data_IF_856100447408
#
_entry.id   IF_856100447408
#
_cell.length_a   1.000
_cell.length_b   1.000
_cell.length_c   1.000
_cell.angle_alpha   90.00
_cell.angle_beta   90.00
_cell.angle_gamma   90.00
#
_symmetry.space_group_name_H-M   'P 1'
#
loop_
_entity.id
_entity.type
_entity.pdbx_description
1 polymer ?
#
# COMPACT_ATOMS: atom_id res chain seq x y z
N UNK A 1 12.06 5.12 -12.17
CA UNK A 1 12.24 4.99 -11.24
C UNK A 1 11.97 3.43 -11.17
N UNK A 2 12.78 2.63 -10.20
CA UNK A 2 12.40 0.93 -10.40
C UNK A 2 11.29 1.12 -9.53
N UNK A 3 10.25 -0.25 -10.20
CA UNK A 3 8.89 -0.78 -9.24
C UNK A 3 9.34 -0.84 -8.20
N UNK A 4 10.44 -1.72 -7.71
CA UNK A 4 10.63 -2.35 -6.01
C UNK A 4 10.92 -1.52 -5.26
N UNK A 5 11.78 -0.02 -5.29
CA UNK A 5 11.48 0.94 -4.44
C UNK A 5 10.27 1.71 -4.58
N UNK A 6 9.40 1.81 -5.11
CA UNK A 6 8.30 2.34 -4.97
C UNK A 6 7.56 1.71 -4.38
N UNK A 7 7.44 0.37 -4.64
CA UNK A 7 7.01 -0.38 -3.74
C UNK A 7 7.21 -0.63 -2.40
N UNK A 8 8.41 -0.42 -1.94
CA UNK A 8 9.55 -0.51 -0.55
C UNK A 8 8.54 0.59 0.11
N UNK A 9 8.98 2.09 -0.95
CA UNK A 9 8.35 2.81 -0.15
C UNK A 9 7.01 2.76 0.24
N UNK A 10 6.02 2.63 -0.51
CA UNK A 10 4.43 2.83 -0.34
C UNK A 10 4.29 1.39 0.51
N UNK A 11 5.13 0.37 0.73
CA UNK A 11 4.72 -0.33 2.01
C UNK A 11 5.07 0.20 3.23
N UNK A 12 6.86 0.95 3.34
CA UNK A 12 7.03 1.76 4.48
C UNK A 12 5.59 2.67 4.69
N UNK A 13 5.01 3.14 3.69
CA UNK A 13 4.44 4.44 4.11
C UNK A 13 3.03 3.65 4.49
N UNK A 14 2.50 3.33 4.43
CA UNK A 14 1.45 2.07 4.35
C UNK A 14 1.69 1.89 6.03
N UNK A 15 2.66 0.83 6.18
CA UNK A 15 3.06 0.86 7.64
C UNK A 15 2.82 1.74 8.79
N UNK A 16 3.49 2.73 8.38
CA UNK A 16 3.50 4.16 9.07
C UNK A 16 2.05 4.41 9.28
N UNK A 17 1.59 4.27 8.93
CA UNK A 17 -0.38 4.52 9.12
C UNK A 17 -0.70 5.08 10.58
N UNK A 18 -1.40 5.65 11.29
CA UNK A 18 -1.33 5.55 13.03
C UNK A 18 -2.11 4.71 13.23
N UNK A 19 -3.25 4.28 12.68
CA UNK A 19 -4.40 3.39 13.02
C UNK A 19 -3.80 1.70 13.14
N UNK A 20 -2.96 1.04 11.80
CA UNK A 20 -2.31 -0.12 12.01
C UNK A 20 -1.43 0.41 13.19
N UNK A 21 -0.52 0.77 13.48
CA UNK A 21 0.79 1.25 14.91
C UNK A 21 -0.29 0.88 16.23
N UNK A 22 -1.24 1.82 15.81
CA UNK A 22 -2.01 1.95 17.36
C UNK A 22 -2.96 0.93 17.25
N UNK A 23 -3.22 0.32 16.51
CA UNK A 23 -4.20 -1.53 17.00
C UNK A 23 -3.17 -2.39 16.91
N UNK A 24 -2.08 -2.33 16.28
CA UNK A 24 -0.92 -3.56 17.07
C UNK A 24 -0.76 -2.84 18.29
N UNK A 25 -0.10 -2.16 18.67
CA UNK A 25 0.30 -1.44 20.69
C UNK A 25 -0.77 -2.05 21.37
N UNK A 26 -2.37 -1.65 20.42
CA UNK A 26 -3.35 -2.64 21.64
C UNK A 26 -3.38 -3.98 22.13
N UNK A 27 -2.26 -5.17 21.55
CA UNK A 27 -1.98 -6.58 21.29
C UNK A 27 -1.44 -6.62 22.73
N UNK A 28 -1.72 -7.87 23.46
CA UNK A 28 -1.44 -8.43 24.52
C UNK A 28 0.20 -8.65 24.59
N UNK A 29 0.43 -9.17 23.30
CA UNK A 29 1.81 -9.71 23.01
C UNK A 29 2.39 -10.06 21.44
N UNK A 30 3.64 -9.72 21.76
CA UNK A 30 4.59 -9.44 20.76
C UNK A 30 4.60 -10.76 19.71
N UNK A 31 4.10 -11.61 19.91
CA UNK A 31 3.87 -12.50 18.94
C UNK A 31 2.35 -12.45 18.25
N UNK A 32 1.22 -11.42 18.65
CA UNK A 32 0.27 -10.70 18.07
C UNK A 32 0.18 -9.70 17.20
N UNK A 33 1.41 -8.69 17.76
CA UNK A 33 1.52 -7.88 16.98
C UNK A 33 2.19 -8.37 15.71
N UNK A 34 3.09 -9.37 14.97
CA UNK A 34 3.81 -9.88 14.09
C UNK A 34 2.68 -10.39 13.58
N UNK A 35 1.76 -11.61 14.14
CA UNK A 35 0.34 -12.44 13.26
C UNK A 35 -0.46 -11.59 12.55
N UNK A 36 -0.87 -9.76 13.66
CA UNK A 36 -1.70 -8.80 12.97
C UNK A 36 -0.50 -8.27 11.97
N UNK A 37 0.87 -7.50 11.89
CA UNK A 37 1.21 -7.28 10.76
C UNK A 37 1.37 -7.50 9.56
N UNK A 38 1.41 -9.04 9.98
CA UNK A 38 1.79 -10.54 8.57
C UNK A 38 0.52 -10.79 8.31
N UNK A 39 -0.91 -10.67 8.64
CA UNK A 39 -1.76 -10.69 8.46
C UNK A 39 -2.55 -9.90 7.58
N UNK A 40 -2.64 -8.43 8.18
CA UNK A 40 -2.77 -7.16 7.83
C UNK A 40 -2.06 -7.41 6.10
N UNK A 41 -1.07 -7.31 5.82
CA UNK A 41 0.14 -6.97 4.91
C UNK A 41 -0.39 -7.65 4.00
N UNK A 42 -0.54 -9.79 4.55
CA UNK A 42 0.26 -10.42 2.83
C UNK A 42 -1.80 -11.06 2.95
N UNK A 43 -2.78 -10.29 4.04
CA UNK A 43 -4.12 -10.81 3.49
C UNK A 43 -4.46 -9.74 2.08
N UNK A 44 -4.17 -8.88 1.53
CA UNK A 44 -3.88 -8.07 0.80
C UNK A 44 -3.74 -9.37 -0.86
N UNK A 45 -2.82 -9.64 -0.85
CA UNK A 45 -2.35 -10.82 -1.82
C UNK A 45 -3.79 -11.73 -2.14
N UNK A 46 -4.77 -11.57 -1.77
CA UNK A 46 -5.95 -12.16 -2.31
C UNK A 46 -6.43 -11.61 -3.42
N UNK A 47 -6.47 -10.13 -3.02
CA UNK A 47 -6.86 -9.00 -3.97
C UNK A 47 -6.12 -8.34 -5.02
N UNK A 48 -4.65 -7.99 -4.80
CA UNK A 48 -3.68 -7.80 -5.37
C UNK A 48 -2.83 -8.69 -6.42
N UNK A 49 -2.96 -10.42 -6.50
CA UNK A 49 -2.67 -11.02 -7.74
C UNK A 49 -3.50 -11.48 -8.17
N UNK A 50 -4.60 -11.35 -8.41
CA UNK A 50 -5.92 -11.45 -9.35
C UNK A 50 -5.81 -10.32 -10.18
N UNK A 51 -5.62 -9.15 -9.47
CA UNK A 51 -5.33 -7.69 -10.44
C UNK A 51 -4.75 -7.82 -11.14
N UNK A 52 -3.11 -7.80 -10.62
CA UNK A 52 -2.51 -8.08 -11.43
C UNK A 52 -2.49 -8.73 -12.55
N UNK A 53 -2.55 -10.07 -12.14
CA UNK A 53 -3.10 -11.25 -13.26
C UNK A 53 -3.90 -10.59 -14.59
N UNK A 54 -5.12 -10.24 -14.11
CA UNK A 54 -6.23 -9.97 -15.18
C UNK A 54 -5.46 -8.58 -15.88
N UNK A 55 -4.76 -7.62 -15.70
CA UNK A 55 -3.88 -6.39 -16.06
C UNK A 55 -2.85 -6.66 -17.02
N UNK A 56 -2.10 -8.11 -16.98
CA UNK A 56 -1.20 -8.26 -16.93
C UNK A 56 -1.47 -8.57 -18.69
N UNK A 57 -0.37 -8.00 -19.80
CA UNK A 57 0.01 -8.62 -20.97
C UNK A 57 -1.68 -7.73 -21.65
N UNK A 58 -2.21 -7.10 -21.14
CA UNK A 58 -2.80 -6.26 -21.79
C UNK A 58 -2.62 -4.41 -21.52
N UNK A 59 -2.09 -4.14 -22.72
CA UNK A 59 -1.64 -2.55 -22.98
C UNK A 59 -3.19 -1.37 -22.63
N UNK A 60 -4.27 -1.55 -22.99
CA UNK A 60 -5.38 -1.17 -23.00
C UNK A 60 -5.81 -1.01 -20.96
N UNK A 61 -5.36 -2.03 -20.56
CA UNK A 61 -5.96 -2.07 -19.21
C UNK A 61 -4.32 -1.54 -18.42
N UNK A 62 -3.47 -1.85 -19.23
CA UNK A 62 -1.97 -0.92 -18.56
C UNK A 62 -2.17 0.50 -18.46
N UNK A 63 -2.72 1.06 -19.49
CA UNK A 63 -3.25 3.01 -19.48
C UNK A 63 -4.03 2.70 -18.35
N UNK A 64 -5.46 2.48 -18.61
CA UNK A 64 -6.36 2.35 -17.36
C UNK A 64 -5.99 2.56 -16.31
N UNK A 65 -4.71 1.31 -15.78
CA UNK A 65 -4.52 1.22 -14.47
C UNK A 65 -3.73 2.48 -14.05
N UNK A 66 -2.50 2.94 -14.79
CA UNK A 66 -2.14 4.03 -14.56
C UNK A 66 -2.90 5.19 -14.65
N UNK A 67 -3.48 5.41 -15.25
CA UNK A 67 -4.85 6.75 -14.75
C UNK A 67 -5.77 6.59 -13.83
N UNK A 68 -6.04 5.14 -13.46
CA UNK A 68 -6.53 4.61 -11.94
C UNK A 68 -5.57 5.18 -10.99
N UNK A 69 -3.99 4.76 -11.36
CA UNK A 69 -3.26 5.01 -10.33
C UNK A 69 -3.09 6.38 -9.56
N UNK A 70 -3.25 7.29 -10.68
CA UNK A 70 -2.71 9.09 -10.95
C UNK A 70 -3.85 9.17 -10.14
N UNK A 71 -5.19 9.21 -10.17
CA UNK A 71 -6.20 9.39 -9.33
C UNK A 71 -6.33 8.64 -7.76
N UNK A 72 -5.55 7.50 -7.62
CA UNK A 72 -5.60 7.39 -6.27
C UNK A 72 -4.45 7.98 -5.56
N UNK A 73 -3.76 8.60 -6.40
CA UNK A 73 -2.11 9.40 -6.24
C UNK A 73 -2.75 10.68 -5.69
N UNK A 74 -3.70 11.08 -6.19
CA UNK A 74 -4.74 12.41 -5.58
C UNK A 74 -5.24 11.84 -4.86
N UNK A 75 -6.30 10.50 -4.57
CA UNK A 75 -6.74 10.61 -2.79
C UNK A 75 -5.58 10.46 -2.30
N UNK A 76 -4.65 9.41 -2.36
CA UNK A 76 -3.61 9.78 -1.33
C UNK A 76 -3.28 11.31 -0.75
N UNK A 77 -3.16 12.14 -1.71
CA UNK A 77 -2.61 13.46 -1.37
C UNK A 77 -3.78 14.15 -0.33
N UNK A 78 -5.17 13.82 -0.31
CA UNK A 78 -6.27 14.27 -0.10
C UNK A 78 -6.44 13.85 1.30
N UNK A 79 -5.82 12.47 1.08
CA UNK A 79 -6.00 11.82 2.40
C UNK A 79 -4.74 12.89 3.61
N UNK A 80 -3.97 12.64 3.36
CA UNK A 80 -2.69 13.23 3.91
C UNK A 80 -2.47 14.86 4.25
N UNK A 81 -3.10 15.64 3.64
CA UNK A 81 -3.93 17.34 3.46
C UNK A 81 -4.44 17.36 4.82
N UNK A 82 -5.90 16.48 4.58
CA UNK A 82 -7.15 17.02 4.97
C UNK A 82 -7.55 16.14 6.40
N UNK A 83 -6.60 15.08 6.32
CA UNK A 83 -7.01 13.48 7.52
C UNK A 83 -7.99 13.00 7.69
N UNK A 84 -8.49 12.41 6.45
CA UNK A 84 -9.65 11.90 5.98
C UNK A 84 -9.23 10.27 5.25
N UNK A 85 -9.67 9.61 6.19
CA UNK A 85 -9.63 8.13 5.51
C UNK A 85 -10.07 7.63 4.58
N UNK A 86 -9.89 7.52 3.28
CA UNK A 86 -10.46 6.94 2.09
C UNK A 86 -10.43 5.51 2.02
N UNK A 87 -11.34 4.68 2.29
CA UNK A 87 -10.91 3.02 2.54
C UNK A 87 -12.58 2.89 1.96
N UNK A 88 -12.18 1.85 1.09
CA UNK A 88 -13.44 1.09 0.62
C UNK A 88 -13.03 -0.56 0.96
N UNK A 89 -14.08 -0.65 1.46
CA UNK A 89 -14.58 -2.28 1.49
C UNK A 89 -15.28 -2.98 2.45
N UNK A 90 -14.75 -3.58 3.50
CA UNK A 90 -16.06 -4.29 4.72
C UNK A 90 -15.38 -3.55 5.98
N UNK A 91 -15.75 -2.58 6.24
CA UNK A 91 -15.80 -1.12 7.34
C UNK A 91 -16.39 -2.10 8.74
N UNK A 92 -16.95 -3.23 8.96
CA UNK A 92 -16.91 -3.57 9.86
C UNK A 92 -16.87 -5.15 10.29
N UNK A 93 -15.27 -5.64 9.67
CA UNK A 93 -14.76 -6.79 9.65
C UNK A 93 -13.77 -6.80 10.75
N UNK A 94 -13.85 -5.77 11.62
CA UNK A 94 -13.15 -5.94 12.78
C UNK A 94 -11.14 -5.76 13.02
N UNK A 95 -10.98 -6.93 13.17
CA UNK A 95 -9.26 -7.09 13.19
C UNK A 95 -8.81 -7.86 11.26
N UNK A 96 -10.00 -8.14 10.72
CA UNK A 96 -9.89 -8.76 9.09
C UNK A 96 -9.96 -7.19 8.22
N UNK A 97 -10.31 -6.43 8.44
CA UNK A 97 -11.00 -5.34 7.59
C UNK A 97 -9.69 -4.67 7.47
N UNK A 98 -8.57 -4.89 8.24
CA UNK A 98 -6.95 -3.96 7.67
C UNK A 98 -6.71 -4.91 6.70
N UNK A 99 -6.79 -6.23 6.49
CA UNK A 99 -6.70 -7.47 5.35
C UNK A 99 -7.09 -7.10 4.14
N UNK A 100 -8.69 -6.66 4.10
CA UNK A 100 -9.16 -6.53 2.98
C UNK A 100 -9.59 -5.54 2.89
N UNK A 101 -9.75 -4.05 3.57
CA UNK A 101 -9.87 -2.88 2.97
C UNK A 101 -8.86 -2.81 2.21
N UNK A 102 -9.28 -1.70 0.65
CA UNK A 102 -8.75 -1.38 -0.16
C UNK A 102 -7.90 0.22 0.08
N UNK A 103 -6.98 0.46 0.68
CA UNK A 103 -6.41 1.53 0.45
C UNK A 103 -5.90 2.52 -0.89
N UNK A 104 -5.57 3.52 -0.84
CA UNK A 104 -4.69 4.11 -1.68
C UNK A 104 -3.74 3.71 -2.17
N UNK A 105 -2.76 3.56 -1.16
CA UNK A 105 -1.42 3.07 -1.14
C UNK A 105 -1.29 1.57 -1.89
N UNK A 106 -2.56 0.65 -1.34
CA UNK A 106 -2.91 -0.75 -1.80
C UNK A 106 -3.01 -0.59 -3.23
N UNK A 107 -3.84 0.10 -3.40
CA UNK A 107 -4.05 0.62 -5.25
C UNK A 107 -3.06 0.98 -5.75
N UNK A 108 -2.21 2.01 -5.52
CA UNK A 108 -1.11 2.07 -6.41
C UNK A 108 -0.24 1.02 -6.01
N UNK A 109 0.33 0.11 -5.39
CA UNK A 109 0.82 -0.73 -5.55
C UNK A 109 0.40 -1.90 -6.43
N UNK A 110 -0.94 -2.14 -6.47
CA UNK A 110 -1.17 -2.77 -7.89
C UNK A 110 -0.96 -2.62 -9.05
N UNK A 111 -1.36 -1.35 -9.18
CA UNK A 111 -0.92 -0.54 -10.36
C UNK A 111 0.33 -0.70 -10.87
N UNK A 112 1.35 -0.07 -10.05
CA UNK A 112 2.96 -0.42 -10.06
C UNK A 112 3.51 -2.04 -10.36
N UNK A 113 2.74 -2.59 -9.65
CA UNK A 113 2.99 -4.18 -9.92
C UNK A 113 2.19 -4.75 -11.18
N UNK A 114 1.55 -4.23 -12.14
CA UNK A 114 0.44 -4.33 -13.17
C UNK A 114 1.65 -3.56 -14.44
N UNK A 115 2.45 -2.76 -14.12
CA UNK A 115 3.39 -2.48 -15.22
C UNK A 115 4.59 -3.47 -14.73
N UNK A 116 4.55 -4.07 -14.47
CA UNK A 116 6.07 -5.43 -14.62
C UNK A 116 5.50 -6.11 -15.87
N UNK A 117 6.78 -6.26 -16.86
CA UNK A 117 6.41 -6.83 -17.78
C UNK A 117 6.44 -8.84 -17.49
N UNK A 118 6.36 -9.08 -16.43
CA UNK A 118 6.20 -10.64 -16.30
C UNK A 118 5.04 -11.04 -14.74
N UNK A 119 4.47 -11.75 -14.87
CA UNK A 119 4.01 -12.02 -13.73
C UNK A 119 4.88 -12.57 -12.33
N UNK A 120 6.06 -13.22 -12.51
CA UNK A 120 6.81 -13.57 -11.75
C UNK A 120 7.12 -12.41 -10.80
N UNK A 121 7.58 -10.87 -11.92
CA UNK A 121 8.43 -9.87 -10.92
C UNK A 121 7.48 -8.71 -10.19
N UNK A 122 6.16 -8.97 -11.04
CA UNK A 122 4.68 -8.73 -10.39
C UNK A 122 4.23 -9.14 -9.08
N UNK A 123 4.59 -10.38 -8.71
CA UNK A 123 4.79 -11.09 -7.11
C UNK A 123 5.60 -10.35 -6.63
N UNK A 124 6.76 -10.52 -7.17
CA UNK A 124 8.33 -9.91 -6.18
C UNK A 124 8.10 -8.63 -5.59
N UNK A 125 7.33 -7.59 -6.75
CA UNK A 125 6.94 -6.35 -6.29
C UNK A 125 5.93 -6.16 -5.36
N UNK A 126 4.99 -7.21 -5.54
CA UNK A 126 4.06 -6.77 -4.24
C UNK A 126 4.96 -7.86 -2.91
N UNK A 127 5.44 -8.66 -3.15
CA UNK A 127 5.73 -9.10 -1.80
C UNK A 127 6.75 -8.10 -0.85
N UNK A 128 7.34 -7.15 -2.21
CA UNK A 128 8.38 -6.24 -1.14
C UNK A 128 7.56 -5.23 -0.58
N UNK A 129 5.97 -4.76 -0.94
CA UNK A 129 5.00 -4.13 -0.17
C UNK A 129 4.96 -5.11 1.37
N UNK A 130 4.09 -5.67 0.66
CA UNK A 130 3.81 -6.68 1.81
C UNK A 130 5.10 -6.81 3.29
N UNK A 131 6.15 -7.35 2.90
CA UNK A 131 7.78 -7.25 4.03
C UNK A 131 7.68 -5.93 4.84
N UNK A 132 7.86 -5.02 3.74
CA UNK A 132 8.22 -3.25 4.08
C UNK A 132 6.74 -3.25 5.01
N UNK A 133 5.38 -3.15 4.68
CA UNK A 133 4.78 -2.75 5.80
C UNK A 133 4.54 -3.36 6.72
N UNK A 134 4.38 -4.95 6.66
CA UNK A 134 4.55 -5.46 8.12
C UNK A 134 6.11 -5.29 9.00
N UNK A 135 6.74 -4.87 8.58
CA UNK A 135 8.17 -4.41 8.95
C UNK A 135 8.40 -3.18 9.65
N UNK A 136 7.66 -2.50 8.58
CA UNK A 136 7.22 -0.77 9.51
C UNK A 136 6.07 -1.11 10.73
N UNK A 137 4.74 -1.89 10.40
CA UNK A 137 3.68 -1.84 11.68
C UNK A 137 4.53 -2.59 13.00
N UNK A 138 5.38 -3.87 12.70
CA UNK A 138 6.39 -4.55 13.83
C UNK A 138 7.02 -3.49 14.38
N UNK A 139 7.70 -3.01 13.59
CA UNK A 139 9.23 -2.49 14.32
C UNK A 139 8.06 -0.59 15.44
N UNK A 140 7.44 -0.10 14.30
CA UNK A 140 6.83 1.03 15.24
C UNK A 140 5.90 0.72 16.66
N UNK A 141 5.55 -0.63 16.24
CA UNK A 141 4.61 -1.30 17.73
C UNK A 141 5.25 -1.60 18.53
N UNK A 142 6.19 -2.24 18.25
CA UNK A 142 7.06 -2.56 19.38
C UNK A 142 8.26 -1.61 19.79
N UNK A 143 8.49 -0.46 19.18
CA UNK A 143 8.94 0.44 19.84
C UNK A 143 8.04 2.11 20.26
N UNK A 144 6.63 1.33 20.51
CA UNK A 144 5.76 1.88 20.78
C UNK A 144 5.78 3.77 20.23
N UNK A 145 6.01 3.55 19.21
CA UNK A 145 6.05 5.15 18.69
C UNK A 145 4.52 5.22 17.34
N UNK A 146 4.08 6.26 17.58
CA UNK A 146 2.64 6.06 16.45
C UNK A 146 3.09 7.49 15.65
N UNK A 147 3.85 7.63 14.65
CA UNK A 147 4.12 8.51 13.78
C UNK A 147 2.81 9.49 13.32
N UNK A 148 2.41 9.84 14.41
CA UNK A 148 0.93 10.81 13.79
C UNK A 148 1.41 12.62 13.04
N UNK A 149 2.55 12.72 12.64
CA UNK A 149 2.94 13.99 11.77
C UNK A 149 3.44 13.51 10.88
N UNK A 150 4.47 12.51 11.14
CA UNK A 150 5.55 12.12 9.61
C UNK A 150 4.88 11.38 8.68
N UNK A 151 3.44 10.44 8.90
CA UNK A 151 3.24 10.00 7.95
C UNK A 151 2.34 10.91 7.25
N UNK A 152 2.20 12.21 7.22
CA UNK A 152 1.02 12.85 6.60
C UNK A 152 2.59 13.64 5.42
N UNK A 153 3.66 13.52 5.79
CA UNK A 153 4.67 14.04 5.26
C UNK A 153 5.37 13.31 3.94
N UNK A 154 5.21 11.64 4.88
CA UNK A 154 5.92 10.94 3.92
C UNK A 154 4.58 10.14 2.77
N UNK A 155 3.31 10.26 3.24
CA UNK A 155 1.98 9.68 2.30
C UNK A 155 2.59 11.09 1.10
N UNK A 156 2.53 12.49 1.28
CA UNK A 156 2.61 13.48 0.55
C UNK A 156 3.49 13.12 -0.25
N UNK A 157 4.93 12.77 0.05
CA UNK A 157 5.91 12.65 -0.67
C UNK A 157 5.82 11.45 -1.55
N UNK A 158 5.60 10.13 -1.57
CA UNK A 158 5.41 9.09 -1.50
C UNK A 158 4.04 9.64 -3.07
N UNK A 159 2.74 10.07 -2.76
CA UNK A 159 1.98 10.40 -3.42
C UNK A 159 2.39 10.98 -4.96
N UNK A 160 3.04 12.14 -4.63
CA UNK A 160 3.47 12.92 -5.81
C UNK A 160 4.60 12.26 -6.35
N UNK A 161 5.38 11.60 -5.59
CA UNK A 161 6.52 10.46 -6.26
C UNK A 161 6.16 9.66 -6.97
N UNK A 162 5.01 9.01 -6.92
CA UNK A 162 3.90 8.11 -7.35
C UNK A 162 3.67 8.05 -8.49
N UNK A 163 2.94 9.53 -8.80
CA UNK A 163 1.85 10.50 -9.41
C UNK A 163 2.49 10.60 -10.65
N UNK A 164 3.82 11.25 -10.55
CA UNK A 164 4.87 11.81 -11.28
C UNK A 164 5.15 10.50 -12.00
N UNK A 165 5.84 9.54 -11.53
CA UNK A 165 6.17 8.06 -12.32
C UNK A 165 5.28 7.95 -12.84
N UNK A 166 4.10 7.37 -12.72
CA UNK A 166 2.54 7.08 -13.85
C UNK A 166 2.21 8.13 -14.67
N UNK A 167 2.38 8.97 -14.45
CA UNK A 167 2.54 10.14 -15.47
C UNK A 167 3.77 10.43 -16.79
N UNK A 168 4.95 9.92 -16.59
CA UNK A 168 6.00 9.45 -16.85
C UNK A 168 5.94 8.05 -18.11
N UNK A 169 5.33 6.89 -17.28
CA UNK A 169 4.93 6.09 -18.11
C UNK A 169 3.81 6.00 -18.90
N UNK A 170 2.88 7.05 -18.49
CA UNK A 170 1.43 7.25 -20.11
C UNK A 170 1.98 8.01 -21.12
N UNK A 171 3.34 9.07 -20.58
CA UNK A 171 3.80 9.79 -21.74
C UNK A 171 5.01 9.24 -22.78
N UNK A 172 5.79 7.60 -22.43
CA UNK A 172 6.44 7.10 -23.06
C UNK A 172 6.54 5.56 -22.78
#
# INVERSE_FOLDING_TARGET
MDPFILSLLLGLSHGIEPDHVATARLLKSRWKIVQFALSHSAGFVIIAIPLVILIGDNKFLEIISNIIGIIFSILLLIQAIFDKEIDIGANKAGLLQGAFVITPTKVLVIVIASTAYSILYSIEVISVFIIASAVSIISLSLLNFVPKRVYKIVDVGIALLTMTYLIFLLIN
#
